data_IF_505787787473
#
_entry.id   IF_505787787473
#
_cell.length_a   1.000
_cell.length_b   1.000
_cell.length_c   1.000
_cell.angle_alpha   90.00
_cell.angle_beta   90.00
_cell.angle_gamma   90.00
#
_symmetry.space_group_name_H-M   'P 1'
#
loop_
_entity.id
_entity.type
_entity.pdbx_description
1 polymer ?
#
# COMPACT_ATOMS: atom_id res chain seq x y z
N UNK A 1 -101.66 -26.52 -7.17
CA UNK A 1 -101.11 -26.09 -6.40
C UNK A 1 -100.10 -25.01 -7.28
N UNK A 2 -99.32 -24.00 -6.30
CA UNK A 2 -98.74 -23.18 -6.45
C UNK A 2 -97.17 -23.47 -5.83
N UNK A 3 -96.23 -23.88 -6.93
CA UNK A 3 -95.04 -24.11 -6.31
C UNK A 3 -94.41 -22.79 -5.96
N UNK A 4 -93.93 -23.52 -4.49
CA UNK A 4 -93.14 -21.68 -3.80
C UNK A 4 -91.62 -22.23 -3.81
N UNK A 5 -91.07 -21.60 -4.50
CA UNK A 5 -89.78 -21.79 -4.99
C UNK A 5 -89.09 -20.20 -5.29
N UNK A 6 -89.70 -19.31 -4.15
CA UNK A 6 -89.37 -18.07 -4.52
C UNK A 6 -87.69 -17.91 -4.08
N UNK A 7 -87.63 -16.88 -5.10
CA UNK A 7 -86.48 -16.28 -5.48
C UNK A 7 -85.25 -16.32 -4.35
N UNK A 8 -84.21 -17.19 -4.48
CA UNK A 8 -83.01 -17.26 -4.05
C UNK A 8 -82.34 -16.08 -4.64
N UNK A 9 -82.03 -14.92 -4.76
CA UNK A 9 -80.75 -13.61 -5.71
C UNK A 9 -79.88 -15.04 -5.68
N UNK A 10 -79.52 -14.89 -7.12
CA UNK A 10 -78.23 -15.10 -7.67
C UNK A 10 -77.25 -14.72 -6.71
N UNK A 11 -76.36 -15.47 -6.54
CA UNK A 11 -75.41 -15.09 -5.23
C UNK A 11 -74.35 -14.36 -6.44
N UNK A 12 -73.99 -12.89 -6.06
CA UNK A 12 -73.19 -12.39 -7.01
C UNK A 12 -72.17 -12.49 -7.33
N UNK A 13 -71.59 -12.53 -8.45
CA UNK A 13 -70.27 -13.54 -9.18
C UNK A 13 -69.32 -13.24 -8.21
N UNK A 14 -68.48 -14.21 -7.94
CA UNK A 14 -67.23 -13.73 -7.13
C UNK A 14 -66.53 -12.89 -7.91
N UNK A 15 -65.62 -11.70 -7.19
CA UNK A 15 -65.10 -10.25 -7.47
C UNK A 15 -64.11 -10.59 -8.05
N UNK A 16 -63.19 -10.03 -9.11
CA UNK A 16 -62.73 -10.64 -10.23
C UNK A 16 -61.24 -9.77 -9.22
N UNK A 17 -60.05 -11.34 -8.73
CA UNK A 17 -58.71 -11.37 -8.42
C UNK A 17 -57.92 -9.72 -9.07
N UNK A 18 -58.09 -9.06 -8.50
CA UNK A 18 -57.15 -7.54 -9.23
C UNK A 18 -55.15 -8.82 -9.29
N UNK A 19 -55.08 -9.07 -10.77
CA UNK A 19 -53.89 -9.56 -11.00
C UNK A 19 -53.01 -8.58 -10.30
N UNK A 20 -52.22 -8.55 -9.56
CA UNK A 20 -50.91 -7.77 -9.25
C UNK A 20 -49.89 -7.20 -10.69
N UNK A 21 -50.24 -6.30 -10.81
CA UNK A 21 -49.37 -5.99 -12.16
C UNK A 21 -47.96 -5.89 -11.71
N UNK A 22 -46.98 -6.98 -12.13
CA UNK A 22 -46.01 -7.75 -11.94
C UNK A 22 -44.80 -6.06 -12.92
N UNK A 23 -45.35 -5.05 -12.53
CA UNK A 23 -44.95 -3.96 -13.70
C UNK A 23 -44.37 -2.79 -13.37
N UNK A 24 -43.83 -2.62 -11.96
CA UNK A 24 -43.21 -1.52 -11.43
C UNK A 24 -41.86 -2.31 -11.05
N UNK A 25 -40.69 -2.24 -11.21
CA UNK A 25 -39.67 -3.00 -10.58
C UNK A 25 -38.95 -1.34 -9.95
N UNK A 26 -39.32 -1.64 -8.09
CA UNK A 26 -39.10 -0.37 -7.07
C UNK A 26 -37.19 -0.52 -7.74
N UNK A 27 -36.98 0.86 -8.12
CA UNK A 27 -35.64 1.01 -8.60
C UNK A 27 -34.75 2.02 -6.80
N UNK A 28 -36.02 1.98 -6.39
CA UNK A 28 -35.37 2.32 -5.00
C UNK A 28 -34.27 1.33 -4.24
N UNK A 29 -34.41 0.23 -4.06
CA UNK A 29 -33.93 -0.89 -3.60
C UNK A 29 -32.89 -0.97 -4.63
N UNK A 30 -32.83 -0.87 -5.80
CA UNK A 30 -31.57 -1.32 -6.76
C UNK A 30 -30.29 0.08 -6.44
N UNK A 31 -30.92 1.25 -6.62
CA UNK A 31 -30.18 2.83 -6.27
C UNK A 31 -29.11 2.11 -4.96
N UNK A 32 -30.25 2.09 -3.65
CA UNK A 32 -29.50 1.59 -2.66
C UNK A 32 -28.23 0.25 -2.44
N UNK A 33 -28.72 -0.44 -3.13
CA UNK A 33 -27.61 -1.70 -2.99
C UNK A 33 -26.26 -1.03 -3.93
N UNK A 34 -26.78 -0.20 -5.17
CA UNK A 34 -25.62 0.45 -5.76
C UNK A 34 -24.40 1.52 -5.21
N UNK A 35 -25.42 2.17 -4.67
CA UNK A 35 -24.95 3.60 -3.66
C UNK A 35 -23.99 2.67 -2.60
N UNK A 36 -24.04 1.81 -1.66
CA UNK A 36 -23.56 1.02 -0.71
C UNK A 36 -22.27 0.38 -1.80
N UNK A 37 -22.22 -0.18 -2.42
CA UNK A 37 -21.52 -0.89 -3.58
C UNK A 37 -20.33 0.56 -3.85
N UNK A 38 -20.47 1.38 -3.95
CA UNK A 38 -19.72 2.91 -4.50
C UNK A 38 -19.11 3.61 -2.90
N UNK A 39 -20.17 3.56 -2.23
CA UNK A 39 -19.19 3.88 -0.58
C UNK A 39 -18.05 2.76 -0.60
N UNK A 40 -18.60 1.35 -0.59
CA UNK A 40 -17.66 0.55 -0.10
C UNK A 40 -16.54 0.24 -1.41
N UNK A 41 -16.51 0.75 -2.73
CA UNK A 41 -16.00 0.83 -3.42
C UNK A 41 -14.26 2.25 -3.26
N UNK A 42 -15.33 3.21 -2.99
CA UNK A 42 -14.32 4.64 -2.63
C UNK A 42 -13.76 4.62 -1.57
N UNK A 43 -14.39 3.44 -0.15
CA UNK A 43 -13.47 3.69 0.47
C UNK A 43 -12.58 2.51 1.16
N UNK A 44 -12.55 1.48 0.32
CA UNK A 44 -11.68 0.61 0.09
C UNK A 44 -10.44 1.01 -1.35
N UNK A 45 -10.79 1.80 -1.76
CA UNK A 45 -10.16 2.03 -2.90
C UNK A 45 -9.01 3.21 -2.30
N UNK A 46 -9.54 4.10 -1.66
CA UNK A 46 -8.97 5.15 -0.55
C UNK A 46 -7.80 4.09 0.20
N UNK A 47 -7.97 3.02 0.79
CA UNK A 47 -6.71 2.10 1.43
C UNK A 47 -5.58 2.14 0.38
N UNK A 48 -6.23 1.46 -0.99
CA UNK A 48 -5.09 1.35 -2.21
C UNK A 48 -3.89 2.54 -2.49
N UNK A 49 -4.48 3.90 -1.87
CA UNK A 49 -3.80 5.29 -2.25
C UNK A 49 -2.50 5.25 -1.61
N UNK A 50 -2.83 4.84 -0.41
CA UNK A 50 -1.95 5.55 0.61
C UNK A 50 -0.29 4.97 0.73
N UNK A 51 0.16 4.21 -0.21
CA UNK A 51 1.79 3.10 -1.01
C UNK A 51 2.22 4.21 -1.47
N UNK A 52 1.88 4.86 -2.30
CA UNK A 52 2.76 6.17 -2.92
C UNK A 52 3.40 7.13 -2.02
N UNK A 53 4.82 6.65 -1.10
CA UNK A 53 5.22 7.38 -0.65
C UNK A 53 6.16 8.59 -1.98
N UNK A 54 6.13 9.11 -2.28
CA UNK A 54 6.86 9.64 -4.22
C UNK A 54 8.27 9.61 -3.41
N UNK A 55 8.96 8.27 -3.92
CA UNK A 55 9.89 7.69 -4.13
C UNK A 55 10.88 8.60 -5.38
N UNK A 56 11.78 9.69 -4.69
CA UNK A 56 12.60 10.08 -5.55
C UNK A 56 13.25 8.66 -6.41
N UNK A 57 12.84 8.49 -7.99
CA UNK A 57 13.36 7.68 -9.05
C UNK A 57 14.53 7.99 -9.32
N UNK A 58 15.93 7.83 -8.43
CA UNK A 58 16.87 8.03 -9.58
C UNK A 58 16.54 6.69 -10.62
N UNK A 59 16.62 7.72 -11.62
CA UNK A 59 16.25 6.93 -13.28
C UNK A 59 17.83 6.04 -13.06
N UNK A 60 17.17 4.74 -12.65
CA UNK A 60 18.26 3.75 -13.49
C UNK A 60 17.18 2.62 -14.20
N UNK A 61 16.80 3.39 -15.31
CA UNK A 61 16.07 2.75 -16.02
C UNK A 61 17.47 1.48 -16.84
N UNK A 62 17.82 0.49 -16.28
CA UNK A 62 18.10 -0.49 -16.85
C UNK A 62 17.59 -1.91 -16.38
N UNK A 63 17.11 -2.90 -17.09
CA UNK A 63 16.68 -4.21 -16.67
C UNK A 63 18.03 -5.00 -16.05
N UNK A 64 17.73 -5.62 -15.10
CA UNK A 64 18.66 -6.44 -14.47
C UNK A 64 19.46 -7.47 -15.36
N UNK A 65 21.06 -7.77 -15.57
CA UNK A 65 21.56 -8.27 -16.00
C UNK A 65 23.27 -7.47 -16.07
N UNK A 66 23.75 -8.87 -15.54
CA UNK A 66 25.45 -8.48 -15.40
C UNK A 66 26.37 -7.66 -14.36
N UNK A 67 27.09 -8.05 -13.56
CA UNK A 67 28.02 -7.71 -12.80
C UNK A 67 28.84 -6.88 -13.94
N UNK A 68 28.95 -5.71 -13.88
CA UNK A 68 30.09 -5.28 -14.54
C UNK A 68 30.50 -4.50 -13.43
N UNK A 69 31.76 -4.64 -12.63
CA UNK A 69 32.49 -3.74 -12.47
C UNK A 69 32.77 -2.51 -13.67
N UNK A 70 32.81 -1.54 -12.96
CA UNK A 70 33.56 -0.03 -13.94
C UNK A 70 32.26 0.87 -13.51
N UNK A 71 33.12 1.83 -12.87
CA UNK A 71 33.84 2.76 -12.12
C UNK A 71 34.10 3.00 -11.14
N UNK A 72 35.27 2.99 -10.68
CA UNK A 72 35.65 3.91 -8.92
C UNK A 72 35.15 5.29 -9.11
N UNK A 73 33.75 5.27 -9.07
CA UNK A 73 33.63 6.38 -8.44
C UNK A 73 33.67 6.40 -6.73
N UNK A 74 35.08 6.51 -6.14
CA UNK A 74 35.48 6.94 -5.03
C UNK A 74 34.02 7.55 -3.83
N UNK A 75 32.92 7.18 -4.04
CA UNK A 75 32.09 7.65 -3.74
C UNK A 75 31.77 6.58 -1.97
N UNK A 76 31.91 7.25 -0.76
CA UNK A 76 32.20 5.85 -0.02
C UNK A 76 30.54 5.72 0.24
N UNK A 77 30.14 4.54 -0.25
CA UNK A 77 28.66 4.49 0.14
C UNK A 77 28.15 3.84 1.41
N UNK A 78 27.13 4.32 2.08
CA UNK A 78 26.79 3.32 3.33
C UNK A 78 25.57 2.44 3.12
N UNK A 79 25.27 1.91 3.13
CA UNK A 79 24.40 0.28 2.97
C UNK A 79 23.19 0.33 4.44
N UNK A 80 22.36 0.67 4.46
CA UNK A 80 21.42 0.31 5.30
C UNK A 80 20.37 -0.82 5.37
N UNK A 81 20.37 -2.06 5.67
CA UNK A 81 19.48 -3.14 5.32
C UNK A 81 18.81 -2.94 6.40
N UNK A 82 17.46 -3.23 6.09
CA UNK A 82 15.62 -3.50 6.82
C UNK A 82 15.48 -5.18 6.77
N UNK A 83 15.86 -5.75 7.76
CA UNK A 83 15.32 -7.29 8.22
C UNK A 83 13.61 -7.09 7.78
N UNK A 84 13.12 -8.36 7.53
CA UNK A 84 11.80 -8.55 7.76
C UNK A 84 11.07 -8.30 9.71
N UNK A 85 11.78 -8.53 10.00
CA UNK A 85 11.71 -8.29 11.53
C UNK A 85 12.08 -6.73 12.14
N UNK A 86 12.37 -5.54 11.14
CA UNK A 86 12.42 -4.21 11.11
C UNK A 86 13.59 -4.23 12.40
N UNK A 87 14.92 -5.40 12.23
CA UNK A 87 16.00 -4.96 12.59
C UNK A 87 16.62 -3.54 11.51
N UNK A 88 17.57 -3.43 11.76
CA UNK A 88 18.45 -2.76 10.91
C UNK A 88 19.89 -2.60 10.98
N UNK A 89 20.64 -2.99 10.15
CA UNK A 89 22.06 -3.04 9.96
C UNK A 89 22.55 -1.70 9.10
N UNK A 90 23.37 -1.48 9.75
CA UNK A 90 24.31 -0.45 9.31
C UNK A 90 25.89 -0.56 8.71
N UNK A 91 26.24 -0.98 6.86
CA UNK A 91 27.25 -1.46 6.57
C UNK A 91 27.93 -0.17 6.33
N UNK A 92 28.93 0.25 6.53
CA UNK A 92 30.17 1.59 6.38
C UNK A 92 31.20 0.83 6.18
N UNK A 93 32.32 0.92 5.56
CA UNK A 93 33.18 0.92 5.33
C UNK A 93 34.60 0.65 6.46
N UNK A 94 34.14 1.50 7.25
CA UNK A 94 34.76 1.82 8.99
C UNK A 94 34.07 0.55 9.50
N UNK A 95 32.82 0.38 9.61
CA UNK A 95 32.60 -0.45 10.57
C UNK A 95 30.86 -1.29 10.23
N UNK A 96 30.04 -2.60 10.88
CA UNK A 96 29.38 -2.81 10.63
C UNK A 96 28.60 -2.98 12.13
N UNK A 97 27.23 -2.51 11.77
CA UNK A 97 26.55 -2.15 13.14
C UNK A 97 24.99 -2.79 13.61
N UNK A 98 24.71 -3.46 14.10
CA UNK A 98 22.97 -3.72 14.37
C UNK A 98 22.67 -2.48 15.24
N UNK A 99 21.52 -1.79 14.63
CA UNK A 99 20.37 -1.15 15.00
C UNK A 99 18.75 -1.23 15.70
N UNK A 100 18.50 -0.88 16.87
CA UNK A 100 16.97 -1.65 17.22
C UNK A 100 16.14 -0.09 17.32
N UNK A 101 17.42 0.99 16.90
CA UNK A 101 16.35 2.01 17.09
C UNK A 101 16.47 3.56 16.50
N UNK A 102 15.37 4.31 15.85
CA UNK A 102 15.50 5.39 14.88
C UNK A 102 16.98 6.64 15.09
N UNK A 103 17.10 6.58 16.88
CA UNK A 103 18.39 7.24 17.12
C UNK A 103 19.51 6.70 17.22
N UNK A 104 19.88 5.08 17.39
CA UNK A 104 20.88 4.52 16.72
C UNK A 104 21.19 4.56 15.19
N UNK A 105 20.16 4.32 14.39
CA UNK A 105 20.27 4.54 12.81
C UNK A 105 20.67 5.83 12.52
N UNK A 106 20.18 6.92 13.28
CA UNK A 106 20.98 8.29 12.76
C UNK A 106 22.18 8.41 13.69
N UNK A 107 23.03 8.17 14.66
CA UNK A 107 24.20 7.75 15.52
C UNK A 107 24.61 7.42 14.30
N UNK A 108 24.74 5.87 14.13
CA UNK A 108 25.16 4.62 13.38
C UNK A 108 25.59 5.91 11.47
N UNK A 109 24.69 6.31 11.20
CA UNK A 109 24.81 7.06 10.05
C UNK A 109 25.95 8.25 9.91
N UNK A 110 25.73 9.41 11.33
CA UNK A 110 26.94 10.46 11.03
C UNK A 110 27.99 9.38 11.82
N UNK A 111 27.92 8.71 12.14
CA UNK A 111 29.44 8.34 12.63
C UNK A 111 30.37 8.12 11.29
N UNK A 112 29.52 7.39 10.34
CA UNK A 112 29.91 6.61 8.96
C UNK A 112 29.69 8.14 8.06
N UNK A 113 29.47 9.34 8.18
CA UNK A 113 29.57 10.11 7.55
C UNK A 113 30.89 10.98 7.32
N UNK A 114 31.42 10.69 6.37
CA UNK A 114 32.76 11.45 6.15
C UNK A 114 32.50 12.54 5.19
N UNK A 115 32.80 14.22 5.62
CA UNK A 115 32.74 15.24 4.48
C UNK A 115 33.95 15.22 3.60
N UNK A 116 34.98 14.43 3.85
CA UNK A 116 36.15 14.73 3.26
C UNK A 116 36.03 13.90 2.05
N UNK A 117 34.81 12.53 1.44
CA UNK A 117 34.88 11.75 0.69
C UNK A 117 34.19 11.99 -0.42
N UNK A 118 34.14 13.88 -0.85
CA UNK A 118 34.02 14.45 -1.78
C UNK A 118 32.54 14.29 -2.30
N UNK A 119 31.59 13.29 -1.95
CA UNK A 119 30.04 12.72 -1.61
C UNK A 119 29.75 11.76 -0.86
N UNK A 120 28.62 11.56 -0.34
CA UNK A 120 28.30 10.17 -0.29
C UNK A 120 27.00 9.68 -0.20
N UNK A 121 26.70 8.27 -0.48
CA UNK A 121 25.47 7.91 -1.05
C UNK A 121 25.23 6.79 -0.20
N UNK A 122 23.94 6.91 0.56
CA UNK A 122 23.37 6.21 0.93
C UNK A 122 22.20 4.98 0.08
N UNK A 123 23.14 4.01 0.42
CA UNK A 123 21.83 2.45 0.04
C UNK A 123 20.75 1.65 0.86
N UNK A 124 19.98 1.62 0.92
CA UNK A 124 18.57 1.37 1.48
C UNK A 124 18.33 0.30 0.81
N UNK A 125 18.30 -1.01 1.50
CA UNK A 125 18.36 -2.44 0.92
C UNK A 125 17.15 -2.89 2.47
N UNK A 126 16.19 -3.24 1.39
CA UNK A 126 14.72 -3.42 2.29
C UNK A 126 14.21 -4.84 2.19
N UNK A 127 13.79 -5.47 2.90
CA UNK A 127 13.07 -7.24 2.79
C UNK A 127 11.84 -6.59 2.33
N UNK A 128 11.14 -7.07 1.35
CA UNK A 128 9.93 -7.14 1.14
C UNK A 128 8.46 -7.21 2.22
N UNK A 129 8.90 -7.85 3.18
CA UNK A 129 7.70 -7.89 4.18
C UNK A 129 8.23 -7.15 5.63
N UNK A 130 9.46 -5.99 5.06
CA UNK A 130 9.46 -5.03 6.15
C UNK A 130 8.41 -3.96 6.71
N UNK A 131 8.14 -2.84 7.39
CA UNK A 131 7.09 -1.87 7.59
C UNK A 131 7.75 -0.63 6.77
N UNK A 132 6.80 -0.30 6.30
CA UNK A 132 7.07 1.16 5.91
C UNK A 132 7.48 1.86 6.47
N UNK A 133 7.37 1.95 7.66
CA UNK A 133 7.51 2.57 9.11
C UNK A 133 9.49 2.77 8.84
N UNK A 134 9.39 1.63 8.79
CA UNK A 134 11.39 1.33 8.92
C UNK A 134 11.88 1.77 7.77
N UNK A 135 11.61 1.90 6.72
CA UNK A 135 12.31 2.56 5.52
C UNK A 135 11.80 4.28 5.79
N UNK A 136 10.87 4.81 6.25
CA UNK A 136 11.09 6.18 6.60
C UNK A 136 11.84 6.64 7.47
N UNK A 137 11.46 5.66 8.80
CA UNK A 137 12.97 6.22 9.86
C UNK A 137 14.57 5.82 9.00
N UNK A 138 14.76 5.04 7.86
CA UNK A 138 15.95 5.34 7.34
C UNK A 138 16.24 6.55 6.68
N UNK A 139 15.26 6.45 5.83
CA UNK A 139 15.35 7.97 5.14
C UNK A 139 14.95 8.80 5.80
N UNK A 140 14.56 9.03 6.50
CA UNK A 140 14.70 10.49 7.74
C UNK A 140 15.97 10.40 8.09
N UNK A 141 16.75 9.22 9.04
CA UNK A 141 17.86 9.32 9.29
C UNK A 141 18.71 9.68 8.27
N UNK A 142 18.80 9.59 7.02
CA UNK A 142 19.98 9.52 6.19
C UNK A 142 19.18 11.10 4.88
N UNK A 143 18.51 11.81 5.45
CA UNK A 143 18.07 13.10 4.93
C UNK A 143 18.83 14.01 6.51
N UNK A 144 18.69 13.43 7.83
CA UNK A 144 19.48 14.36 8.93
C UNK A 144 20.73 14.13 8.94
N UNK A 145 21.02 12.97 8.13
CA UNK A 145 22.81 12.81 8.61
C UNK A 145 23.71 13.65 7.15
N UNK A 146 22.91 13.81 6.56
CA UNK A 146 23.52 15.00 5.42
C UNK A 146 24.00 13.79 3.82
N UNK A 147 23.28 12.84 3.81
CA UNK A 147 23.28 12.37 2.69
C UNK A 147 22.30 12.84 1.71
N UNK A 148 22.95 13.21 0.75
CA UNK A 148 22.56 14.13 -0.50
C UNK A 148 21.70 13.38 -1.32
N UNK A 149 22.53 11.83 -1.83
CA UNK A 149 21.69 10.79 -2.60
C UNK A 149 21.24 9.47 -2.10
N UNK A 150 20.15 9.16 -1.78
CA UNK A 150 19.79 7.79 -1.73
C UNK A 150 19.18 6.94 -3.07
N UNK A 151 19.44 5.96 -2.94
CA UNK A 151 19.38 4.88 -3.40
C UNK A 151 18.35 3.58 -2.32
N UNK A 152 17.27 3.20 -3.19
CA UNK A 152 16.41 2.21 -2.65
C UNK A 152 16.74 1.09 -3.10
N UNK A 153 16.99 -0.39 -2.69
CA UNK A 153 16.69 -1.55 -3.58
C UNK A 153 15.68 -2.50 -2.07
N UNK A 154 14.80 -2.98 -3.21
CA UNK A 154 13.70 -4.15 -2.60
C UNK A 154 14.07 -5.59 -2.87
N UNK A 155 14.28 -6.02 -1.69
CA UNK A 155 15.01 -7.99 -1.84
C UNK A 155 14.34 -8.58 -1.43
N UNK A 156 14.19 -10.10 -1.29
CA UNK A 156 13.07 -10.88 -1.26
C UNK A 156 13.70 -11.92 0.07
N UNK A 157 15.07 -11.47 -0.13
CA UNK A 157 16.37 -12.45 0.96
C UNK A 157 17.23 -11.32 1.61
N UNK A 158 17.19 -11.28 2.56
CA UNK A 158 18.72 -10.52 3.16
C UNK A 158 19.94 -12.06 3.12
N UNK A 159 20.97 -11.59 3.22
CA UNK A 159 22.06 -12.98 2.63
C UNK A 159 22.77 -12.87 3.87
#
# INVERSE_FOLDING_TARGET
>A
MSDPSADLPDEPPPLPRKKREDGELDMTPMVDVTFLLLIFFMVTASFSLQKSIPMPRSQSDQPSTNQQDEEEDDFETVTVEIDEFNGYLIIAPTFERECASKLAITTGLKEAYNPSAGGMRLSITCHKKARLQSLVDVMDAGTISNYGELQITEVEELN
#
